data_IF_654558510681
#
_entry.id   IF_654558510681
#
_cell.length_a   1.000
_cell.length_b   1.000
_cell.length_c   1.000
_cell.angle_alpha   90.00
_cell.angle_beta   90.00
_cell.angle_gamma   90.00
#
_symmetry.space_group_name_H-M   'P 1'
#
loop_
_entity.id
_entity.type
_entity.pdbx_description
1 polymer ?
#
# COMPACT_ATOMS: atom_id res chain seq x y z
N UNK A 1 -28.20 27.74 50.37
CA UNK A 1 -27.90 26.71 49.38
C UNK A 1 -27.13 25.55 50.10
N UNK A 2 -27.67 24.11 49.58
CA UNK A 2 -26.99 23.10 50.58
C UNK A 2 -26.14 22.00 50.09
N UNK A 3 -25.07 21.87 50.18
CA UNK A 3 -23.99 20.88 50.25
C UNK A 3 -24.29 19.69 49.27
N UNK A 4 -23.92 19.50 48.51
CA UNK A 4 -24.23 18.50 47.12
C UNK A 4 -24.20 17.13 47.54
N UNK A 5 -23.06 16.91 48.80
CA UNK A 5 -23.33 15.62 49.59
C UNK A 5 -23.97 15.24 50.66
N UNK A 6 -23.96 15.84 51.33
CA UNK A 6 -24.46 16.03 52.41
C UNK A 6 -25.69 16.22 52.71
N UNK A 7 -26.28 17.16 52.14
CA UNK A 7 -27.18 18.13 52.09
C UNK A 7 -27.29 18.96 53.38
N UNK A 8 -26.50 19.46 53.75
CA UNK A 8 -26.69 20.55 55.17
C UNK A 8 -26.40 21.76 54.80
N UNK A 9 -27.10 23.18 55.37
CA UNK A 9 -26.76 24.29 55.06
C UNK A 9 -25.54 24.60 54.58
N UNK A 10 -25.24 25.45 54.08
CA UNK A 10 -24.02 25.92 53.40
C UNK A 10 -23.85 27.83 53.53
N UNK A 11 -23.27 27.77 54.77
CA UNK A 11 -22.99 29.53 54.33
C UNK A 11 -22.13 30.09 53.31
N UNK A 12 -22.53 30.60 52.59
CA UNK A 12 -22.15 31.47 51.51
C UNK A 12 -20.98 32.41 51.67
N UNK A 13 -19.65 32.82 50.96
CA UNK A 13 -19.11 34.10 51.37
C UNK A 13 -19.80 35.22 50.88
N UNK A 14 -19.62 36.16 50.93
CA UNK A 14 -19.92 37.42 50.53
C UNK A 14 -19.05 37.80 49.18
N UNK A 15 -18.19 37.04 49.27
CA UNK A 15 -17.30 37.72 48.23
C UNK A 15 -16.48 36.67 47.48
N UNK A 16 -16.23 36.08 46.31
CA UNK A 16 -15.07 35.20 45.89
C UNK A 16 -16.13 33.87 45.44
N UNK A 17 -15.73 32.88 45.11
CA UNK A 17 -16.40 31.57 44.62
C UNK A 17 -17.28 30.82 45.24
N UNK A 18 -18.64 30.31 45.17
CA UNK A 18 -19.41 29.82 45.51
C UNK A 18 -19.40 28.28 46.52
N UNK A 19 -19.20 28.37 47.38
CA UNK A 19 -18.91 26.73 48.42
C UNK A 19 -20.20 25.61 47.76
N UNK A 20 -19.68 24.89 47.47
CA UNK A 20 -20.29 23.22 46.83
C UNK A 20 -20.67 22.51 48.13
N UNK A 21 -19.80 22.19 49.02
CA UNK A 21 -19.47 21.04 49.72
C UNK A 21 -19.18 22.14 51.50
N UNK A 22 -19.70 21.21 52.63
CA UNK A 22 -19.60 22.20 53.72
C UNK A 22 -18.41 21.67 54.60
N UNK A 23 -17.75 20.92 54.13
CA UNK A 23 -16.75 20.46 54.70
C UNK A 23 -15.50 20.12 53.45
N UNK A 24 -14.03 19.44 54.06
CA UNK A 24 -13.34 19.11 53.10
C UNK A 24 -13.59 17.40 52.94
N UNK A 25 -14.11 16.72 54.24
CA UNK A 25 -14.46 15.18 54.19
C UNK A 25 -15.63 14.88 52.72
N UNK A 26 -16.73 16.04 52.59
CA UNK A 26 -17.66 16.07 51.45
C UNK A 26 -17.30 16.22 50.60
N UNK A 27 -15.74 17.19 49.91
CA UNK A 27 -15.01 17.27 48.95
C UNK A 27 -14.41 16.14 48.38
N UNK A 28 -14.01 15.39 49.28
CA UNK A 28 -13.24 14.19 49.80
C UNK A 28 -13.83 13.15 48.90
N UNK A 29 -15.51 12.99 49.46
CA UNK A 29 -16.26 11.86 49.18
C UNK A 29 -16.82 12.20 47.86
N UNK A 30 -16.65 13.64 46.98
CA UNK A 30 -17.69 13.94 46.17
C UNK A 30 -16.10 13.50 44.86
N UNK A 31 -14.93 13.73 45.33
CA UNK A 31 -13.88 13.12 44.44
C UNK A 31 -13.82 11.70 44.45
N UNK A 32 -14.12 10.91 45.10
CA UNK A 32 -14.11 9.44 45.20
C UNK A 32 -15.07 8.77 44.58
N UNK A 33 -16.59 9.58 44.68
CA UNK A 33 -17.66 9.04 44.00
C UNK A 33 -17.53 8.87 42.19
N UNK A 34 -16.79 10.44 42.62
CA UNK A 34 -16.78 11.13 40.60
C UNK A 34 -15.51 9.80 40.17
N UNK A 35 -14.30 9.25 40.76
CA UNK A 35 -13.61 8.52 40.42
C UNK A 35 -13.68 7.08 40.41
N UNK A 36 -14.46 6.85 41.14
CA UNK A 36 -15.37 5.21 41.31
C UNK A 36 -16.57 5.22 40.24
N UNK A 37 -17.39 6.37 39.93
CA UNK A 37 -17.72 6.57 38.72
C UNK A 37 -17.26 6.59 37.59
N UNK A 38 -16.28 6.86 37.01
CA UNK A 38 -15.79 6.96 35.82
C UNK A 38 -16.26 4.69 35.43
N UNK A 39 -16.33 4.70 34.20
CA UNK A 39 -16.65 3.68 33.53
C UNK A 39 -14.98 3.46 34.26
N UNK A 40 -15.02 1.86 34.95
CA UNK A 40 -13.89 0.99 34.79
C UNK A 40 -13.78 0.47 33.11
N UNK A 41 -12.49 1.62 32.61
CA UNK A 41 -11.85 0.64 31.42
C UNK A 41 -11.63 -0.89 31.62
N UNK A 42 -12.93 -1.91 31.56
CA UNK A 42 -12.37 -3.44 31.47
C UNK A 42 -10.69 -3.09 30.85
N UNK A 43 -9.97 -4.05 31.70
CA UNK A 43 -8.58 -3.97 31.26
C UNK A 43 -8.72 -4.94 30.22
N UNK A 44 -8.90 -4.52 28.74
CA UNK A 44 -8.84 -5.88 27.81
C UNK A 44 -7.63 -5.95 27.77
N UNK A 45 -7.69 -7.32 28.06
CA UNK A 45 -6.65 -8.56 27.96
C UNK A 45 -5.93 -7.93 27.09
N UNK A 46 -4.23 -7.66 27.96
CA UNK A 46 -3.24 -7.17 26.94
C UNK A 46 -3.01 -8.11 25.65
N UNK A 47 -3.59 -7.09 24.00
CA UNK A 47 -3.74 -7.69 23.13
C UNK A 47 -1.82 -7.81 23.06
N UNK A 48 -1.42 -9.33 22.62
CA UNK A 48 -0.15 -9.69 22.90
C UNK A 48 0.37 -8.74 21.31
N UNK A 49 0.92 -7.76 21.42
CA UNK A 49 1.29 -6.90 20.37
C UNK A 49 2.44 -8.03 20.11
N UNK A 50 2.23 -8.42 18.52
CA UNK A 50 3.29 -9.52 17.38
C UNK A 50 3.92 -8.18 16.53
N UNK A 51 4.82 -8.63 15.75
CA UNK A 51 5.50 -7.96 14.80
C UNK A 51 4.79 -8.30 13.46
N UNK A 52 4.15 -8.89 13.59
CA UNK A 52 3.33 -9.79 12.34
C UNK A 52 1.57 -9.20 12.86
N UNK A 53 1.21 -9.09 14.07
CA UNK A 53 0.25 -8.57 14.17
C UNK A 53 -0.43 -6.57 13.72
N UNK A 54 1.27 -6.08 14.13
CA UNK A 54 1.32 -4.90 14.22
C UNK A 54 1.58 -4.48 12.60
N UNK A 55 1.74 -5.03 11.64
CA UNK A 55 2.26 -5.09 10.61
C UNK A 55 1.28 -4.93 9.29
N UNK A 56 0.66 -6.08 9.83
CA UNK A 56 -0.85 -6.60 9.35
C UNK A 56 -1.75 -5.33 9.35
N UNK A 57 -2.29 -4.70 10.54
CA UNK A 57 -2.57 -3.63 10.92
C UNK A 57 -1.84 -2.04 9.74
N UNK A 58 -1.15 -2.33 9.85
CA UNK A 58 -0.12 -1.06 9.17
C UNK A 58 -0.55 -1.34 7.34
N UNK A 59 -0.44 -2.88 6.87
CA UNK A 59 -1.20 -2.70 5.94
C UNK A 59 -2.37 -2.46 5.42
N UNK A 60 -2.98 -2.86 5.99
CA UNK A 60 -4.76 -2.33 6.30
C UNK A 60 -5.03 -0.76 6.37
N UNK A 61 -4.13 -0.50 7.00
CA UNK A 61 -3.84 0.94 7.00
C UNK A 61 -3.09 1.89 5.69
N UNK A 62 -2.15 1.54 5.27
CA UNK A 62 -1.82 1.59 4.32
C UNK A 62 -2.39 1.24 2.70
N UNK A 63 -3.32 0.34 2.67
CA UNK A 63 -3.84 0.00 1.73
C UNK A 63 -5.28 0.97 1.37
N UNK A 64 -5.98 1.44 2.69
CA UNK A 64 -6.89 1.94 2.86
C UNK A 64 -6.71 3.82 2.25
N UNK A 65 -5.66 4.49 2.69
CA UNK A 65 -5.50 5.61 3.38
C UNK A 65 -3.82 6.10 2.47
N UNK A 66 -3.38 5.23 1.72
CA UNK A 66 -2.04 5.37 1.39
C UNK A 66 -0.59 5.42 2.36
N UNK A 67 0.38 5.40 1.46
CA UNK A 67 1.67 5.39 2.69
C UNK A 67 2.07 6.53 3.73
N UNK A 68 1.46 7.85 3.02
CA UNK A 68 1.59 8.72 3.83
C UNK A 68 0.77 9.16 4.84
N UNK A 69 -0.39 8.65 4.24
CA UNK A 69 -1.46 8.37 5.22
C UNK A 69 -1.12 7.70 6.64
N UNK A 70 0.17 6.29 6.91
CA UNK A 70 0.42 5.65 7.80
C UNK A 70 1.65 6.44 8.76
N UNK A 71 1.39 7.00 9.76
CA UNK A 71 1.91 7.28 10.86
C UNK A 71 1.92 6.41 12.15
N UNK A 72 3.13 6.34 13.02
CA UNK A 72 3.35 5.60 14.18
C UNK A 72 2.09 5.68 15.68
N UNK A 73 1.38 7.14 15.51
CA UNK A 73 0.65 7.55 16.11
C UNK A 73 -0.73 6.82 15.74
N UNK A 74 -0.99 6.94 14.68
CA UNK A 74 -1.80 6.46 13.48
C UNK A 74 -2.34 5.30 14.22
N UNK A 75 -1.58 4.36 13.73
CA UNK A 75 -0.96 3.18 13.98
C UNK A 75 -1.30 2.48 15.31
N UNK A 76 -0.72 3.43 16.49
CA UNK A 76 -0.61 2.80 17.58
C UNK A 76 -2.26 2.89 18.06
N UNK A 77 -3.02 4.06 17.53
CA UNK A 77 -4.48 4.65 17.98
C UNK A 77 -5.37 3.40 17.20
N UNK A 78 -5.31 3.15 15.79
CA UNK A 78 -6.05 1.27 15.40
C UNK A 78 -5.94 0.70 16.11
N UNK A 79 -4.70 0.24 17.06
CA UNK A 79 -4.67 -0.88 17.71
C UNK A 79 -4.95 -0.60 19.05
N UNK A 80 -4.97 0.54 19.46
CA UNK A 80 -5.63 0.73 21.03
C UNK A 80 -4.33 1.01 21.94
N UNK A 81 -2.82 0.93 21.64
CA UNK A 81 -1.85 1.03 22.20
C UNK A 81 -1.16 2.39 22.55
N UNK A 82 -0.45 2.76 23.41
CA UNK A 82 0.30 3.30 23.22
C UNK A 82 1.71 3.45 22.29
N UNK A 83 2.03 4.77 21.73
CA UNK A 83 3.21 4.71 19.97
C UNK A 83 4.21 3.95 20.67
N UNK A 84 5.06 4.60 22.27
CA UNK A 84 6.04 3.82 22.93
C UNK A 84 5.59 2.55 22.54
N UNK A 85 5.04 1.45 22.75
CA UNK A 85 4.59 0.18 22.30
C UNK A 85 4.93 -0.09 21.51
N UNK A 86 4.83 0.47 20.42
CA UNK A 86 5.17 0.38 18.97
C UNK A 86 6.94 0.07 18.87
N UNK A 87 7.67 1.22 18.94
CA UNK A 87 8.86 1.64 18.92
C UNK A 87 10.02 0.37 19.55
N UNK A 88 9.11 -0.79 20.59
CA UNK A 88 9.98 -1.82 21.02
C UNK A 88 9.45 -3.21 19.47
N UNK A 89 9.13 -3.05 18.91
CA UNK A 89 8.82 -3.84 17.94
C UNK A 89 9.39 -3.54 16.38
N UNK A 90 9.45 -2.27 15.96
CA UNK A 90 9.60 -1.68 15.09
C UNK A 90 10.47 -0.04 15.76
N UNK A 91 11.82 0.39 15.56
CA UNK A 91 12.61 1.09 15.97
C UNK A 91 12.52 2.49 15.14
N UNK A 92 11.91 1.93 14.34
CA UNK A 92 11.75 3.37 12.92
C UNK A 92 10.91 3.14 12.52
N UNK A 93 10.33 3.19 11.06
CA UNK A 93 9.09 3.81 9.85
C UNK A 93 9.68 3.03 9.13
N UNK A 94 11.10 2.82 8.61
CA UNK A 94 11.43 1.78 7.83
C UNK A 94 11.58 0.49 8.32
N UNK A 95 11.86 -0.27 9.54
CA UNK A 95 11.78 -0.75 9.86
C UNK A 95 10.14 -1.75 9.50
N UNK A 96 9.40 -0.80 10.17
CA UNK A 96 7.98 -0.97 10.22
C UNK A 96 7.15 -1.31 8.49
N UNK A 97 8.02 -0.41 7.09
CA UNK A 97 7.95 -0.46 6.29
C UNK A 97 8.38 -1.71 5.90
N UNK A 98 9.62 -2.36 6.14
CA UNK A 98 10.18 -3.35 5.48
C UNK A 98 9.55 -5.27 6.00
N UNK A 99 8.86 -4.70 7.73
CA UNK A 99 7.95 -5.34 7.96
C UNK A 99 6.83 -6.03 7.62
N UNK A 100 5.69 -4.80 6.90
CA UNK A 100 4.91 -4.52 6.20
C UNK A 100 5.39 -5.21 5.02
N UNK A 101 6.70 -4.99 3.77
CA UNK A 101 6.91 -5.84 2.30
C UNK A 101 7.19 -6.99 2.65
N UNK A 102 7.84 -7.68 3.81
CA UNK A 102 8.20 -8.74 4.66
C UNK A 102 6.94 -10.07 4.60
N UNK A 103 5.50 -9.21 5.18
CA UNK A 103 4.07 -10.01 5.01
C UNK A 103 3.67 -10.31 4.07
N UNK A 104 3.56 -9.01 2.79
CA UNK A 104 2.84 -8.71 1.80
C UNK A 104 3.20 -9.68 1.14
N UNK A 105 4.91 -9.94 0.62
CA UNK A 105 5.49 -10.81 -0.17
C UNK A 105 5.57 -12.35 0.27
N UNK A 106 5.42 -12.36 1.48
CA UNK A 106 5.36 -13.83 1.87
C UNK A 106 3.92 -14.13 1.57
N UNK A 107 2.90 -14.10 1.33
CA UNK A 107 1.56 -14.04 0.86
C UNK A 107 1.69 -14.33 -0.50
N UNK A 108 2.50 -13.94 -1.46
CA UNK A 108 2.64 -14.65 -2.81
C UNK A 108 2.82 -15.80 -3.03
N UNK A 109 1.60 -16.60 -3.74
CA UNK A 109 1.81 -17.94 -3.74
C UNK A 109 3.36 -18.22 -4.55
N UNK A 110 3.80 -19.46 -4.31
CA UNK A 110 5.02 -20.18 -5.50
C UNK A 110 4.06 -20.50 -6.38
N UNK A 111 5.05 -20.29 -7.60
CA UNK A 111 4.19 -21.16 -9.05
C UNK A 111 4.00 -22.18 -8.82
N UNK A 112 2.68 -22.95 -9.27
CA UNK A 112 2.36 -24.46 -9.26
C UNK A 112 3.35 -25.56 -9.83
N UNK A 113 3.78 -26.58 -9.21
CA UNK A 113 4.77 -27.26 -9.92
C UNK A 113 4.67 -27.79 -11.74
N UNK A 114 3.38 -27.98 -12.16
CA UNK A 114 3.54 -27.61 -13.20
C UNK A 114 4.11 -26.72 -14.20
N UNK A 115 4.47 -25.55 -13.44
CA UNK A 115 5.24 -24.21 -14.22
C UNK A 115 6.72 -24.63 -14.00
N UNK A 116 6.97 -25.52 -15.24
CA UNK A 116 8.18 -25.82 -15.93
C UNK A 116 8.98 -25.09 -16.57
N UNK A 117 10.18 -24.79 -16.52
CA UNK A 117 10.98 -23.44 -17.34
C UNK A 117 10.96 -22.59 -16.82
N UNK A 118 11.92 -21.81 -16.94
CA UNK A 118 11.95 -20.01 -17.52
C UNK A 118 10.34 -19.79 -17.81
N UNK A 119 9.89 -19.72 -18.56
CA UNK A 119 9.10 -19.20 -19.31
C UNK A 119 7.45 -18.97 -18.66
N UNK A 120 7.32 -20.10 -18.41
CA UNK A 120 6.14 -19.80 -17.60
C UNK A 120 6.42 -19.75 -16.12
N UNK A 121 7.62 -19.73 -15.81
CA UNK A 121 7.63 -18.58 -14.22
C UNK A 121 7.92 -17.71 -14.15
N UNK A 122 8.59 -16.86 -14.72
CA UNK A 122 8.60 -15.31 -15.56
C UNK A 122 6.98 -14.89 -15.89
N UNK A 123 6.55 -15.53 -16.37
CA UNK A 123 5.27 -15.29 -16.84
C UNK A 123 4.09 -15.04 -15.03
N UNK A 124 4.60 -16.10 -14.72
CA UNK A 124 3.77 -16.43 -13.36
C UNK A 124 4.19 -14.98 -12.46
N UNK A 125 5.44 -15.06 -12.41
CA UNK A 125 6.10 -13.44 -11.19
C UNK A 125 5.75 -12.41 -11.21
N UNK A 126 5.42 -11.96 -13.33
CA UNK A 126 5.15 -10.63 -13.49
C UNK A 126 3.39 -10.27 -13.55
N UNK A 127 2.83 -11.66 -13.61
CA UNK A 127 1.14 -10.83 -12.98
C UNK A 127 1.05 -11.45 -11.86
N UNK A 128 1.79 -12.03 -10.37
CA UNK A 128 2.17 -11.94 -9.26
C UNK A 128 2.40 -10.17 -8.21
N UNK A 129 3.32 -10.12 -8.98
CA UNK A 129 4.02 -8.84 -8.99
C UNK A 129 2.71 -7.46 -9.54
N UNK A 130 2.33 -7.57 -10.73
CA UNK A 130 1.09 -7.24 -10.81
C UNK A 130 -0.08 -6.84 -10.01
N UNK A 131 -0.02 -8.15 -9.55
CA UNK A 131 -1.46 -8.59 -8.38
C UNK A 131 -0.88 -7.75 -7.02
N UNK A 132 0.22 -7.60 -6.96
CA UNK A 132 0.86 -7.08 -5.07
C UNK A 132 0.40 -5.40 -5.60
N UNK A 133 0.99 -4.87 -6.91
CA UNK A 133 0.67 -3.56 -6.95
C UNK A 133 -0.61 -3.08 -7.25
N UNK A 134 -1.92 -4.05 -7.82
CA UNK A 134 -3.18 -3.82 -7.83
C UNK A 134 -3.97 -3.52 -6.09
N UNK A 135 -3.09 -4.50 -5.97
CA UNK A 135 -3.63 -5.16 -4.05
C UNK A 135 -3.17 -3.88 -2.99
N UNK A 136 -1.98 -3.83 -3.41
CA UNK A 136 -0.95 -2.56 -2.37
C UNK A 136 -0.19 -1.58 -2.90
N UNK A 137 -0.89 -0.81 -3.62
CA UNK A 137 -0.09 0.10 -4.60
C UNK A 137 1.06 1.21 -4.00
N UNK A 138 1.22 1.06 -2.55
CA UNK A 138 2.00 1.80 -1.62
C UNK A 138 3.52 0.84 -1.47
N UNK A 139 3.65 -0.84 -2.18
CA UNK A 139 4.25 -1.66 -2.33
C UNK A 139 5.24 -1.06 -3.31
N UNK A 140 4.47 -0.60 -4.71
CA UNK A 140 5.37 0.17 -5.77
C UNK A 140 6.40 1.25 -5.40
N UNK A 141 6.63 2.45 -4.77
CA UNK A 141 7.54 2.96 -4.35
C UNK A 141 8.52 2.19 -3.39
N UNK A 142 8.07 1.47 -3.12
CA UNK A 142 8.67 1.06 -1.73
C UNK A 142 10.24 0.16 -2.66
N UNK A 143 9.58 -1.02 -3.72
CA UNK A 143 10.12 -1.82 -4.69
C UNK A 143 10.50 -1.01 -5.59
N UNK A 144 10.24 -0.22 -6.68
CA UNK A 144 10.70 0.49 -7.93
C UNK A 144 11.89 1.46 -7.21
N UNK A 145 13.08 1.19 -6.15
CA UNK A 145 14.12 1.59 -5.93
C UNK A 145 15.59 0.55 -6.57
N UNK A 146 16.31 1.62 -6.73
CA UNK A 146 17.62 0.70 -7.05
C UNK A 146 18.20 -0.17 -6.01
N UNK A 147 17.74 0.33 -4.45
CA UNK A 147 17.97 -0.82 -3.01
C UNK A 147 16.54 -0.49 -2.50
N UNK A 148 15.62 -1.97 -3.16
CA UNK A 148 14.78 -1.86 -1.90
C UNK A 148 14.72 -2.59 -0.82
N UNK A 149 14.10 -2.77 0.09
CA UNK A 149 14.17 -3.28 1.39
C UNK A 149 14.41 -4.78 0.97
N UNK A 150 15.30 -5.27 1.08
CA UNK A 150 16.08 -6.57 1.18
C UNK A 150 15.61 -7.45 2.42
N UNK A 151 14.40 -8.33 2.34
CA UNK A 151 13.97 -9.24 3.49
C UNK A 151 14.01 -10.86 2.76
N UNK A 152 13.82 -12.12 3.70
CA UNK A 152 14.15 -13.40 3.16
C UNK A 152 12.60 -13.61 2.12
N UNK A 153 11.55 -12.94 2.32
CA UNK A 153 10.23 -13.15 1.03
C UNK A 153 10.79 -12.73 -0.11
N UNK A 154 11.90 -11.44 -0.50
CA UNK A 154 12.17 -11.22 -1.59
C UNK A 154 13.43 -11.55 -2.10
N UNK A 155 14.25 -12.01 -0.93
CA UNK A 155 15.29 -12.66 -1.49
C UNK A 155 14.89 -14.46 -2.41
N UNK A 156 13.76 -14.82 -1.10
CA UNK A 156 13.40 -16.06 -2.02
C UNK A 156 12.79 -16.12 -2.97
N UNK A 157 12.25 -14.75 -3.79
CA UNK A 157 11.30 -14.44 -5.09
C UNK A 157 12.71 -14.31 -6.27
N UNK A 158 13.45 -13.55 -6.03
CA UNK A 158 14.68 -13.41 -6.49
C UNK A 158 15.37 -14.83 -6.69
N UNK A 159 15.39 -15.70 -6.17
CA UNK A 159 16.29 -16.64 -5.69
C UNK A 159 15.69 -17.69 -7.05
N UNK A 160 14.17 -18.13 -6.55
CA UNK A 160 13.46 -18.71 -7.83
C UNK A 160 13.53 -18.55 -9.34
N UNK A 161 13.41 -17.11 -9.65
CA UNK A 161 13.50 -16.51 -10.68
C UNK A 161 14.65 -16.80 -11.53
N UNK A 162 16.15 -16.33 -10.64
CA UNK A 162 17.05 -16.48 -11.14
C UNK A 162 17.52 -18.06 -11.14
N UNK A 163 17.17 -18.88 -10.54
CA UNK A 163 17.69 -20.35 -10.82
C UNK A 163 16.73 -20.81 -11.90
N UNK A 164 15.45 -20.22 -12.19
CA UNK A 164 14.73 -20.74 -13.61
C UNK A 164 15.64 -20.17 -14.66
N UNK A 165 16.08 -19.15 -14.77
CA UNK A 165 16.96 -18.77 -15.91
C UNK A 165 18.37 -19.21 -15.88
N UNK A 166 18.85 -19.85 -14.67
CA UNK A 166 19.99 -20.23 -15.00
C UNK A 166 20.30 -21.77 -15.10
N UNK A 167 19.37 -22.56 -15.11
CA UNK A 167 18.80 -23.90 -15.68
C UNK A 167 18.68 -23.39 -17.16
N UNK A 168 18.31 -22.41 -17.55
CA UNK A 168 17.97 -22.05 -18.82
C UNK A 168 19.81 -21.68 -19.64
N UNK A 169 20.89 -22.09 -18.91
CA UNK A 169 22.28 -22.02 -19.58
C UNK A 169 22.57 -20.41 -19.74
N UNK A 170 21.66 -19.51 -19.29
CA UNK A 170 22.03 -17.70 -19.74
C UNK A 170 23.05 -17.44 -18.71
N UNK A 171 24.05 -16.64 -18.96
CA UNK A 171 25.13 -15.84 -17.95
C UNK A 171 24.23 -14.87 -17.27
N UNK A 172 25.29 -14.57 -16.41
CA UNK A 172 24.92 -13.70 -15.25
C UNK A 172 24.29 -12.32 -15.19
N UNK A 173 24.86 -12.07 -16.54
CA UNK A 173 24.42 -10.43 -17.05
C UNK A 173 22.99 -10.45 -17.63
N UNK A 174 23.12 -11.59 -18.31
CA UNK A 174 22.06 -11.96 -18.82
C UNK A 174 20.55 -12.21 -18.36
N UNK A 175 21.08 -13.13 -17.28
CA UNK A 175 19.40 -13.65 -16.05
C UNK A 175 19.59 -12.01 -15.34
N UNK A 176 20.30 -11.22 -14.59
CA UNK A 176 19.95 -10.07 -14.20
C UNK A 176 19.42 -8.78 -15.09
N UNK A 177 19.72 -8.45 -16.80
CA UNK A 177 19.17 -7.98 -17.05
C UNK A 177 17.67 -8.29 -18.02
N UNK A 178 17.23 -10.11 -18.15
CA UNK A 178 15.92 -10.21 -18.10
C UNK A 178 14.76 -9.84 -17.29
N UNK A 179 15.61 -10.15 -15.31
CA UNK A 179 14.77 -9.90 -14.78
C UNK A 179 14.38 -8.47 -14.38
N UNK A 180 15.29 -7.66 -14.57
CA UNK A 180 15.43 -6.19 -14.32
C UNK A 180 14.36 -5.64 -15.37
N UNK A 181 14.32 -5.95 -16.76
CA UNK A 181 13.48 -5.67 -17.93
C UNK A 181 12.32 -6.16 -17.33
N UNK A 182 11.77 -7.48 -17.06
CA UNK A 182 10.60 -7.80 -16.67
C UNK A 182 9.90 -7.22 -15.33
N UNK A 183 10.69 -7.18 -14.39
CA UNK A 183 10.05 -6.03 -13.12
C UNK A 183 9.83 -4.84 -13.76
N UNK A 184 10.75 -4.12 -14.39
CA UNK A 184 10.73 -2.67 -14.84
C UNK A 184 9.31 -2.51 -15.61
N UNK A 185 8.87 -3.27 -16.42
CA UNK A 185 7.99 -3.10 -17.61
C UNK A 185 6.79 -3.27 -16.87
N UNK A 186 6.47 -3.97 -15.64
CA UNK A 186 5.34 -4.76 -14.73
C UNK A 186 5.07 -3.14 -14.06
N UNK A 187 6.48 -3.05 -13.67
CA UNK A 187 6.44 -1.55 -12.64
C UNK A 187 6.09 -0.31 -13.27
N UNK A 188 6.08 -0.15 -14.63
CA UNK A 188 6.08 1.17 -15.32
C UNK A 188 4.52 0.93 -15.79
N UNK A 189 3.41 -0.19 -15.86
CA UNK A 189 2.55 -0.21 -15.99
C UNK A 189 1.81 0.08 -14.77
N UNK A 190 2.23 -0.38 -13.75
CA UNK A 190 1.41 -0.04 -12.21
C UNK A 190 1.53 1.43 -11.78
N UNK A 191 2.75 1.89 -12.13
CA UNK A 191 2.81 3.62 -12.37
C UNK A 191 1.99 4.16 -13.14
N UNK A 192 1.56 3.63 -14.68
CA UNK A 192 0.81 4.22 -15.56
C UNK A 192 -0.70 4.04 -14.83
N UNK A 193 -1.10 2.62 -14.57
CA UNK A 193 -2.42 2.32 -13.53
C UNK A 193 -2.44 3.08 -12.18
N UNK A 194 -1.40 3.74 -11.71
CA UNK A 194 -1.74 3.97 -10.20
C UNK A 194 -2.56 5.68 -10.35
N UNK A 195 -1.60 5.95 -11.56
CA UNK A 195 -1.79 7.18 -12.02
C UNK A 195 -3.35 7.72 -12.59
N UNK A 196 -3.66 7.27 -13.38
CA UNK A 196 -5.33 6.85 -14.02
C UNK A 196 -6.18 6.63 -13.08
N UNK A 197 -5.80 5.43 -11.92
CA UNK A 197 -6.54 5.59 -10.64
C UNK A 197 -7.31 6.80 -9.99
N UNK A 198 -5.57 7.96 -9.79
CA UNK A 198 -5.48 9.35 -8.80
C UNK A 198 -6.94 9.85 -9.81
N UNK A 199 -6.35 9.91 -11.38
CA UNK A 199 -7.29 10.77 -11.80
C UNK A 199 -8.53 10.55 -12.26
N UNK A 200 -9.19 9.46 -12.13
CA UNK A 200 -10.47 9.07 -11.64
C UNK A 200 -10.89 9.16 -10.74
N UNK A 201 -10.29 9.45 -9.72
CA UNK A 201 -10.68 9.47 -7.80
C UNK A 201 -10.82 10.72 -8.15
N UNK A 202 -10.29 11.93 -8.20
CA UNK A 202 -9.64 12.93 -7.97
C UNK A 202 -11.18 14.19 -8.00
N UNK A 203 -11.99 14.12 -9.33
CA UNK A 203 -13.45 14.80 -9.41
C UNK A 203 -14.13 14.08 -10.37
N UNK A 204 -15.31 14.25 -9.91
CA UNK A 204 -16.44 13.84 -10.70
C UNK A 204 -17.06 14.52 -12.03
N UNK A 205 -15.66 15.94 -11.95
CA UNK A 205 -16.02 16.50 -13.32
C UNK A 205 -15.17 15.87 -14.40
N UNK A 206 -14.37 15.32 -14.23
CA UNK A 206 -13.77 14.82 -14.89
C UNK A 206 -13.93 14.02 -16.15
N UNK A 207 -15.25 13.65 -16.86
CA UNK A 207 -16.06 13.49 -17.99
C UNK A 207 -15.92 14.94 -18.57
N UNK A 208 -15.77 15.75 -18.07
CA UNK A 208 -16.05 17.13 -19.01
C UNK A 208 -14.11 17.38 -19.41
N UNK A 209 -13.44 16.76 -18.40
CA UNK A 209 -12.19 17.43 -19.16
C UNK A 209 -11.72 15.94 -19.89
N UNK A 210 -11.95 15.18 -19.42
CA UNK A 210 -11.46 13.63 -20.78
C UNK A 210 -12.26 14.24 -21.58
N UNK A 211 -13.62 14.78 -22.34
CA UNK A 211 -14.32 15.47 -23.37
C UNK A 211 -13.52 16.18 -24.11
N UNK A 212 -13.36 17.07 -23.29
CA UNK A 212 -12.48 18.52 -23.94
C UNK A 212 -10.82 18.26 -23.81
N UNK A 213 -10.37 17.00 -23.24
CA UNK A 213 -9.08 16.50 -23.79
C UNK A 213 -9.00 15.99 -25.31
N UNK A 214 -9.94 15.26 -25.29
CA UNK A 214 -10.39 14.22 -26.97
C UNK A 214 -10.37 15.73 -27.83
N UNK A 215 -11.43 16.32 -27.29
CA UNK A 215 -11.61 17.65 -28.13
C UNK A 215 -10.08 18.21 -28.75
N UNK A 216 -9.13 18.51 -28.17
CA UNK A 216 -8.45 19.12 -28.30
C UNK A 216 -7.34 18.11 -28.87
N UNK A 217 -7.38 16.71 -28.61
CA UNK A 217 -6.58 15.45 -29.33
C UNK A 217 -7.04 15.78 -30.74
N UNK A 218 -8.15 16.04 -31.20
CA UNK A 218 -8.49 15.76 -32.51
C UNK A 218 -8.09 16.52 -33.21
N UNK A 219 -8.29 18.11 -32.64
CA UNK A 219 -7.41 19.72 -33.14
C UNK A 219 -5.95 19.14 -33.46
N UNK A 220 -5.08 18.78 -32.50
CA UNK A 220 -4.19 18.46 -32.57
C UNK A 220 -3.34 17.35 -33.60
N UNK A 221 -4.41 16.29 -33.56
CA UNK A 221 -4.04 15.21 -34.87
C UNK A 221 -4.43 15.36 -36.24
N UNK A 222 -4.14 16.83 -36.74
CA UNK A 222 -4.16 17.12 -37.99
C UNK A 222 -3.89 15.82 -39.11
N UNK A 223 -4.71 15.11 -39.82
CA UNK A 223 -3.89 13.96 -41.12
C UNK A 223 -2.70 14.61 -41.34
N UNK A 224 -2.91 16.00 -41.86
CA UNK A 224 -1.60 16.22 -42.92
C UNK A 224 -0.23 16.46 -42.17
N UNK A 225 -0.18 16.80 -40.91
CA UNK A 225 0.77 16.85 -40.03
C UNK A 225 0.96 15.41 -39.18
N UNK A 226 -0.28 14.89 -38.67
CA UNK A 226 0.79 14.11 -38.08
C UNK A 226 -0.52 12.23 -38.26
N UNK A 227 0.03 12.26 -39.54
CA UNK A 227 -1.21 10.58 -40.50
C UNK A 227 -1.06 9.38 -39.66
N UNK A 228 0.37 8.89 -38.93
CA UNK A 228 0.22 8.25 -37.94
C UNK A 228 -0.57 8.05 -36.50
N UNK A 229 -0.46 9.11 -36.18
CA UNK A 229 -0.65 9.10 -34.80
C UNK A 229 -2.85 9.44 -35.03
N UNK A 230 -2.80 10.45 -35.86
CA UNK A 230 -4.68 10.18 -36.45
C UNK A 230 -5.31 9.05 -36.99
N UNK A 231 -4.40 8.26 -37.29
CA UNK A 231 -4.71 6.71 -37.74
C UNK A 231 -5.39 5.99 -36.64
N UNK A 232 -4.39 5.74 -35.10
CA UNK A 232 -4.28 4.99 -34.29
C UNK A 232 -5.35 5.94 -33.52
N UNK A 233 -5.71 7.29 -33.10
CA UNK A 233 -6.30 7.92 -31.91
C UNK A 233 -7.53 9.36 -32.93
N UNK A 234 -7.62 9.35 -33.98
CA UNK A 234 -8.32 10.37 -34.72
C UNK A 234 -9.76 9.71 -34.91
N UNK A 235 -10.17 8.66 -34.79
CA UNK A 235 -11.50 8.24 -34.38
C UNK A 235 -12.13 8.14 -33.49
N UNK A 236 -13.32 9.03 -33.62
CA UNK A 236 -14.02 9.52 -32.15
C UNK A 236 -14.83 8.11 -31.54
N UNK A 237 -15.03 7.22 -32.01
CA UNK A 237 -15.17 6.01 -30.73
C UNK A 237 -14.14 5.13 -30.64
N UNK A 238 -12.85 5.74 -30.75
CA UNK A 238 -11.79 5.05 -30.49
C UNK A 238 -11.89 4.97 -28.93
N UNK A 239 -12.28 3.82 -28.04
CA UNK A 239 -11.95 3.93 -26.68
C UNK A 239 -10.87 3.98 -26.14
N UNK A 240 -10.67 5.02 -25.55
CA UNK A 240 -8.62 5.01 -25.15
C UNK A 240 -9.16 4.39 -23.57
N UNK A 241 -9.77 3.89 -23.18
CA UNK A 241 -10.00 2.95 -21.88
C UNK A 241 -9.15 1.70 -22.27
N UNK A 242 -8.21 1.70 -21.45
CA UNK A 242 -6.89 1.19 -21.50
C UNK A 242 -6.97 -0.27 -20.47
N UNK A 243 -7.23 -1.25 -21.02
CA UNK A 243 -7.45 -2.66 -20.20
C UNK A 243 -5.86 -3.22 -19.46
N UNK A 244 -5.32 -2.34 -18.65
CA UNK A 244 -4.32 -2.96 -18.05
C UNK A 244 -3.55 -4.64 -17.98
N UNK A 245 -4.71 -4.96 -18.06
CA UNK A 245 -4.26 -6.87 -17.26
C UNK A 245 -4.29 -7.16 -18.79
N UNK A 246 -4.74 -6.74 -20.01
CA UNK A 246 -4.56 -7.06 -21.69
C UNK A 246 -3.07 -6.63 -21.84
N UNK A 247 -3.16 -5.58 -21.62
CA UNK A 247 -1.57 -4.94 -22.01
C UNK A 247 -0.37 -5.56 -21.26
N UNK A 248 -0.38 -5.43 -19.88
CA UNK A 248 0.48 -6.91 -19.37
C UNK A 248 0.65 -8.07 -19.57
N UNK A 249 -0.48 -8.80 -20.18
CA UNK A 249 -0.51 -9.74 -20.82
C UNK A 249 0.87 -9.88 -21.87
N UNK A 250 -0.26 -8.90 -22.89
CA UNK A 250 0.70 -9.27 -24.03
C UNK A 250 2.31 -8.38 -24.02
N UNK A 251 2.61 -7.43 -23.21
CA UNK A 251 4.00 -7.11 -22.88
C UNK A 251 4.76 -8.35 -22.49
N UNK A 252 4.27 -9.16 -21.43
CA UNK A 252 5.19 -9.50 -20.82
C UNK A 252 5.73 -10.88 -22.45
N UNK A 253 4.81 -11.10 -23.03
CA UNK A 253 4.68 -12.39 -23.99
C UNK A 253 5.80 -11.70 -24.72
N UNK A 254 5.51 -10.42 -25.25
CA UNK A 254 6.66 -9.97 -26.42
C UNK A 254 8.04 -10.22 -25.48
N UNK A 255 8.18 -9.53 -24.17
CA UNK A 255 9.58 -9.68 -23.43
C UNK A 255 10.10 -10.72 -23.93
N UNK A 256 9.12 -12.07 -23.14
CA UNK A 256 9.71 -13.29 -23.26
C UNK A 256 9.88 -13.84 -24.43
N UNK A 257 9.09 -13.80 -25.85
CA UNK A 257 9.51 -14.04 -27.73
C UNK A 257 11.07 -13.51 -27.69
N UNK A 258 11.23 -12.10 -27.32
CA UNK A 258 12.15 -11.81 -27.70
C UNK A 258 13.65 -12.20 -26.69
N UNK A 259 13.38 -12.51 -25.23
CA UNK A 259 14.13 -13.57 -24.45
C UNK A 259 14.65 -14.59 -25.60
N UNK A 260 13.64 -15.46 -26.01
CA UNK A 260 13.43 -16.73 -26.56
C UNK A 260 14.40 -16.93 -27.74
N UNK A 261 14.07 -15.97 -28.53
CA UNK A 261 14.81 -15.80 -29.69
C UNK A 261 16.33 -15.37 -29.64
N UNK A 262 16.72 -14.36 -28.64
CA UNK A 262 17.79 -13.80 -29.07
C UNK A 262 18.75 -15.09 -27.73
N UNK A 263 18.09 -15.06 -27.17
CA UNK A 263 19.12 -16.22 -25.92
C UNK A 263 19.11 -17.62 -26.05
N UNK A 264 17.82 -18.26 -26.65
CA UNK A 264 17.59 -19.67 -26.42
C UNK A 264 17.43 -20.28 -27.55
N UNK A 265 17.25 -19.79 -28.75
CA UNK A 265 16.97 -20.37 -30.40
C UNK A 265 17.97 -20.52 -31.02
N UNK A 266 19.03 -19.20 -30.54
CA UNK A 266 20.04 -18.92 -31.44
C UNK A 266 21.01 -20.12 -31.32
N UNK A 267 20.92 -21.65 -30.84
CA UNK A 267 21.76 -22.73 -30.17
C UNK A 267 21.34 -24.09 -31.55
N UNK A 268 21.44 -23.60 -32.86
CA UNK A 268 21.28 -24.71 -34.12
C UNK A 268 22.14 -24.31 -34.60
#
# INVERSE_FOLDING_TARGET
MRCVICRSELAQPTRGRRRRYCSRSCQARAYRARRSSAPVRRATRPIRLTEVGIARVAVELADRDGIDGLTMRRLASALGVATAGLYRHFPDREALLAGMAELVLNEIPPPEPHCRGWRPRLRHEAHEEWRLYREHPWMLPLLARTRPPLGPALLDILERNFAALDRAGLDRRTVSTIYLALSGLVQGLALLWSSERVDRLGDPRDAAGETALRHDLAELLDPAVRPALHRYFGDEDSDFAMDFDDLLATAVELLLDGVAVRHLESTE
#
